data_IF_808219203578
#
_entry.id   IF_808219203578
#
_cell.length_a   1.000
_cell.length_b   1.000
_cell.length_c   1.000
_cell.angle_alpha   90.00
_cell.angle_beta   90.00
_cell.angle_gamma   90.00
#
_symmetry.space_group_name_H-M   'P 1'
#
loop_
_entity.id
_entity.type
_entity.pdbx_description
1 polymer ?
#
# COMPACT_ATOMS: atom_id res chain seq x y z
N UNK A 1 22.89 13.23 -18.24
CA UNK A 1 22.56 14.04 -17.15
C UNK A 1 23.14 13.45 -15.92
N UNK A 2 24.19 14.25 -15.22
CA UNK A 2 24.62 14.10 -13.86
C UNK A 2 23.66 14.72 -12.86
N UNK A 3 23.39 13.81 -11.90
CA UNK A 3 22.79 13.87 -10.55
C UNK A 3 23.73 13.79 -9.57
N UNK A 4 23.61 15.26 -8.81
CA UNK A 4 24.35 15.05 -7.33
C UNK A 4 23.75 15.54 -6.18
N UNK A 5 23.46 14.28 -5.45
CA UNK A 5 22.41 14.70 -3.59
C UNK A 5 24.33 14.93 -2.90
N UNK A 6 23.63 15.75 -1.85
CA UNK A 6 24.94 16.03 -0.66
C UNK A 6 24.77 14.96 0.62
N UNK A 7 25.46 14.41 0.56
CA UNK A 7 25.73 13.21 2.34
C UNK A 7 25.12 14.03 2.87
N UNK A 8 25.21 15.23 3.61
CA UNK A 8 25.13 15.98 4.86
C UNK A 8 23.41 16.47 5.03
N UNK A 9 22.47 15.80 3.91
CA UNK A 9 21.14 15.95 3.46
C UNK A 9 20.58 14.59 3.79
N UNK A 10 21.19 13.81 3.81
CA UNK A 10 20.50 12.32 4.10
C UNK A 10 19.96 12.18 4.88
N UNK A 11 18.74 11.80 5.46
CA UNK A 11 17.99 11.38 6.44
C UNK A 11 17.92 9.94 6.87
N UNK A 12 17.47 9.37 5.77
CA UNK A 12 17.43 7.95 6.09
C UNK A 12 18.43 7.01 4.86
N UNK A 13 18.27 5.70 5.23
CA UNK A 13 18.78 5.14 4.12
C UNK A 13 18.21 3.35 4.29
N UNK A 14 17.41 2.91 3.12
CA UNK A 14 16.82 1.63 3.67
C UNK A 14 17.00 0.59 2.11
N UNK A 15 17.42 -0.60 3.07
CA UNK A 15 17.32 -1.28 1.74
C UNK A 15 15.88 -1.97 0.90
N UNK A 16 16.03 -1.89 0.31
CA UNK A 16 14.83 -2.00 -1.00
C UNK A 16 14.95 -3.54 -1.31
N UNK A 17 13.44 -4.20 -1.90
CA UNK A 17 13.38 -4.50 -3.22
C UNK A 17 12.92 -4.15 -4.00
N UNK A 18 13.47 -4.87 -5.14
CA UNK A 18 12.72 -4.18 -6.57
C UNK A 18 12.82 -6.17 -7.37
N UNK A 19 11.36 -6.01 -7.98
CA UNK A 19 10.75 -7.32 -8.29
C UNK A 19 10.75 -8.33 -7.11
N UNK A 20 10.40 -8.57 -6.06
CA UNK A 20 10.93 -9.28 -5.14
C UNK A 20 12.03 -9.67 -5.49
N UNK A 21 13.54 -9.21 -5.17
CA UNK A 21 14.35 -9.45 -5.00
C UNK A 21 15.58 -8.58 -4.14
N UNK A 22 15.99 -8.90 -3.10
CA UNK A 22 16.73 -7.72 -2.20
C UNK A 22 17.46 -6.93 -2.98
N UNK A 23 17.67 -6.01 -4.35
CA UNK A 23 18.89 -5.64 -4.68
C UNK A 23 19.12 -4.28 -5.11
N UNK A 24 17.66 -3.50 -4.32
CA UNK A 24 17.56 -2.10 -4.38
C UNK A 24 18.21 -1.47 -2.78
N UNK A 25 17.77 0.36 -3.14
CA UNK A 25 17.92 0.99 -1.84
C UNK A 25 17.03 2.24 -2.12
N UNK A 26 17.18 2.79 -1.04
CA UNK A 26 16.40 3.71 -0.67
C UNK A 26 16.56 5.29 -0.07
N UNK A 27 17.21 6.24 -0.64
CA UNK A 27 17.52 7.22 -0.05
C UNK A 27 16.94 8.49 0.28
N UNK A 28 16.70 8.69 1.24
CA UNK A 28 15.55 10.05 1.76
C UNK A 28 16.07 11.25 1.77
N UNK A 29 16.41 12.40 1.65
CA UNK A 29 17.18 13.86 1.74
C UNK A 29 16.03 14.72 2.83
N UNK A 30 16.55 15.89 3.41
CA UNK A 30 16.07 16.49 4.30
C UNK A 30 15.23 17.35 3.36
N UNK A 31 13.95 17.80 3.98
CA UNK A 31 13.19 18.51 3.30
C UNK A 31 13.58 19.87 2.79
N UNK A 32 13.32 20.17 1.24
CA UNK A 32 13.69 21.36 0.49
C UNK A 32 14.66 21.54 0.13
N UNK A 33 15.80 20.01 0.19
CA UNK A 33 16.85 20.35 -0.96
C UNK A 33 16.85 19.62 -2.06
N UNK A 34 16.30 18.17 -2.15
CA UNK A 34 16.16 17.27 -3.46
C UNK A 34 15.30 15.95 -3.26
N UNK A 35 14.67 15.99 -4.63
CA UNK A 35 13.94 14.52 -4.37
C UNK A 35 14.86 13.22 -4.28
N UNK A 36 14.23 12.38 -3.26
CA UNK A 36 14.70 10.94 -2.48
C UNK A 36 14.84 10.36 -3.81
N UNK A 37 16.02 8.71 -3.62
CA UNK A 37 16.44 8.27 -5.12
C UNK A 37 15.74 7.19 -4.50
N UNK A 38 15.26 5.75 -5.83
CA UNK A 38 15.61 4.99 -5.72
C UNK A 38 16.88 4.26 -6.58
N UNK A 39 17.62 3.15 -6.21
CA UNK A 39 18.45 2.62 -7.13
C UNK A 39 18.11 1.57 -6.88
N UNK A 40 17.88 0.48 -8.16
CA UNK A 40 17.92 -1.03 -8.15
C UNK A 40 19.33 -1.03 -8.97
N UNK A 41 20.41 -2.13 -8.09
CA UNK A 41 21.12 -2.95 -8.69
C UNK A 41 21.76 -3.51 -9.80
N UNK A 42 20.74 -4.33 -10.11
CA UNK A 42 20.51 -5.41 -10.54
C UNK A 42 20.14 -7.21 -10.02
N UNK A 43 20.01 -8.04 -10.71
CA UNK A 43 19.00 -9.17 -9.65
C UNK A 43 20.39 -10.15 -9.80
N UNK A 44 21.29 -9.73 -10.16
CA UNK A 44 22.12 -10.83 -9.86
C UNK A 44 22.97 -10.75 -7.92
N UNK A 45 23.20 -12.64 -7.73
CA UNK A 45 24.25 -11.91 -6.69
C UNK A 45 24.97 -11.35 -6.68
N UNK A 46 25.83 -10.76 -8.01
CA UNK A 46 26.93 -9.91 -7.51
C UNK A 46 26.46 -8.17 -7.70
N UNK A 47 25.53 -8.11 -7.72
CA UNK A 47 24.55 -6.68 -7.87
C UNK A 47 24.28 -6.83 -6.34
N UNK A 48 23.63 -7.41 -6.02
CA UNK A 48 23.13 -7.18 -4.40
C UNK A 48 24.27 -7.60 -3.62
N UNK A 49 25.65 -7.73 -3.55
CA UNK A 49 26.75 -8.03 -3.17
C UNK A 49 27.72 -6.34 -3.24
N UNK A 50 27.12 -5.65 -4.14
CA UNK A 50 27.84 -4.47 -5.06
C UNK A 50 26.57 -3.61 -4.40
N UNK A 51 25.33 -3.86 -4.28
CA UNK A 51 23.98 -3.16 -3.01
C UNK A 51 24.95 -2.86 -1.48
N UNK A 52 25.02 -4.12 -1.47
CA UNK A 52 25.51 -4.33 0.22
C UNK A 52 26.94 -3.23 0.66
N UNK A 53 27.80 -3.53 -0.61
CA UNK A 53 29.20 -2.37 -0.47
C UNK A 53 28.52 -1.00 -0.20
N UNK A 54 27.81 -0.56 -1.32
CA UNK A 54 27.37 0.37 -1.61
C UNK A 54 26.67 0.97 -0.48
N UNK A 55 25.95 0.73 0.03
CA UNK A 55 24.55 0.62 1.60
C UNK A 55 25.86 0.70 2.91
N UNK A 56 26.95 0.14 2.77
CA UNK A 56 28.24 0.07 3.99
C UNK A 56 28.79 1.02 3.63
N UNK A 57 29.16 1.37 2.39
CA UNK A 57 29.94 2.97 2.66
C UNK A 57 29.10 4.16 2.86
N UNK A 58 28.05 4.22 1.67
CA UNK A 58 27.40 4.97 2.02
C UNK A 58 26.64 5.85 3.36
N UNK A 59 26.44 4.58 4.19
CA UNK A 59 26.38 5.06 5.41
C UNK A 59 27.37 5.50 6.42
N UNK A 60 28.55 5.11 6.10
CA UNK A 60 29.81 5.46 6.92
C UNK A 60 30.11 7.15 6.43
N UNK A 61 29.62 7.27 5.65
CA UNK A 61 29.74 9.25 5.58
C UNK A 61 28.07 10.01 5.16
N UNK A 62 27.39 9.21 5.95
CA UNK A 62 26.04 10.03 6.23
C UNK A 62 26.16 10.52 7.46
N UNK A 63 25.09 11.58 8.06
CA UNK A 63 25.23 12.14 9.01
C UNK A 63 24.55 10.65 10.36
N UNK A 64 25.64 10.87 11.64
CA UNK A 64 25.18 10.60 12.65
C UNK A 64 23.78 10.05 12.94
N UNK A 65 22.78 10.78 12.87
CA UNK A 65 21.10 11.02 13.07
C UNK A 65 20.51 10.04 11.91
N UNK A 66 20.93 9.71 10.91
CA UNK A 66 20.73 9.24 9.67
C UNK A 66 19.71 7.78 10.06
N UNK A 67 18.96 7.74 9.74
CA UNK A 67 18.30 6.35 10.05
C UNK A 67 18.55 5.30 8.95
N UNK A 68 18.83 4.34 9.21
CA UNK A 68 19.56 2.90 8.86
C UNK A 68 18.84 1.49 9.09
N UNK A 69 17.66 1.80 8.39
CA UNK A 69 16.46 0.84 8.33
C UNK A 69 16.43 -0.83 8.21
N UNK A 70 17.05 -1.58 9.21
CA UNK A 70 16.83 -2.89 8.79
C UNK A 70 15.64 -3.26 9.86
N UNK A 71 14.88 -4.85 9.74
CA UNK A 71 13.28 -4.99 10.13
C UNK A 71 13.33 -5.01 11.54
N UNK A 72 14.41 -4.40 12.12
CA UNK A 72 14.04 -4.68 13.94
C UNK A 72 13.68 -2.99 14.52
N UNK A 73 12.79 -2.53 13.78
CA UNK A 73 12.03 -1.28 14.30
C UNK A 73 10.39 -1.38 14.44
N UNK A 74 9.85 -2.54 13.80
CA UNK A 74 8.36 -2.51 13.44
C UNK A 74 7.96 -2.53 15.36
N UNK A 75 8.36 -3.48 16.49
CA UNK A 75 8.33 -3.64 17.46
C UNK A 75 8.06 -2.13 18.74
N UNK A 76 8.81 -1.22 18.33
CA UNK A 76 9.06 -0.11 18.34
C UNK A 76 7.81 1.04 18.08
N UNK A 77 7.30 0.57 16.75
CA UNK A 77 6.60 1.92 16.12
C UNK A 77 5.00 0.64 16.67
N UNK A 78 5.05 -0.36 16.51
CA UNK A 78 3.47 -1.10 17.45
C UNK A 78 3.35 -0.34 18.85
N UNK A 79 4.67 -0.24 19.56
CA UNK A 79 4.12 0.08 21.25
C UNK A 79 3.87 1.64 20.97
N UNK A 80 4.32 2.64 20.37
CA UNK A 80 4.18 3.67 19.83
C UNK A 80 2.72 3.67 19.92
N UNK A 81 1.99 3.38 18.82
CA UNK A 81 0.80 3.11 18.28
C UNK A 81 0.16 2.72 19.34
N UNK A 82 0.05 1.43 19.82
CA UNK A 82 -0.40 0.89 20.92
C UNK A 82 -0.93 2.57 22.42
N UNK A 83 0.72 2.81 22.36
CA UNK A 83 0.42 4.06 23.66
C UNK A 83 -0.29 5.35 23.66
N UNK A 84 -0.80 5.14 21.84
CA UNK A 84 -1.86 6.10 21.09
C UNK A 84 -0.94 7.72 20.57
N UNK A 85 0.68 7.00 20.80
CA UNK A 85 1.40 8.16 20.81
C UNK A 85 1.82 8.52 19.15
N UNK A 86 1.23 7.59 17.75
CA UNK A 86 1.21 8.11 16.77
C UNK A 86 -0.46 7.46 16.31
N UNK A 87 -1.30 8.23 15.61
CA UNK A 87 -2.62 7.48 14.93
C UNK A 87 -2.64 5.99 13.45
N UNK A 88 -3.54 6.18 13.66
CA UNK A 88 -3.76 5.06 12.72
C UNK A 88 -3.33 4.83 11.50
N UNK A 89 -3.20 5.93 10.98
CA UNK A 89 -2.47 6.37 9.53
C UNK A 89 -0.86 6.37 9.66
N UNK A 90 -0.45 7.38 10.78
CA UNK A 90 0.72 7.07 10.96
C UNK A 90 1.65 5.36 11.34
N UNK A 91 0.57 4.68 11.69
CA UNK A 91 1.43 3.79 12.21
C UNK A 91 1.20 2.80 10.78
N UNK A 92 0.08 2.65 10.01
CA UNK A 92 0.14 1.95 8.53
C UNK A 92 1.18 3.02 7.91
N UNK A 93 1.26 3.83 7.72
CA UNK A 93 2.50 4.47 6.79
C UNK A 93 3.87 3.75 7.32
N UNK A 94 4.15 3.90 8.49
CA UNK A 94 5.57 2.87 9.12
C UNK A 94 5.56 1.95 8.95
N UNK A 95 4.46 0.77 9.29
CA UNK A 95 4.46 -0.84 8.71
C UNK A 95 4.86 -0.89 6.99
N UNK A 96 4.10 0.50 6.12
CA UNK A 96 4.70 -0.15 4.78
C UNK A 96 5.98 0.15 4.53
N UNK A 97 6.36 1.28 4.81
CA UNK A 97 7.73 1.33 4.76
C UNK A 97 8.86 0.62 5.39
N UNK A 98 8.54 0.00 6.38
CA UNK A 98 9.34 -0.78 6.75
C UNK A 98 9.08 -2.71 6.21
N UNK A 99 7.93 -2.21 5.42
CA UNK A 99 6.89 -3.70 4.72
C UNK A 99 8.23 -3.69 3.38
N UNK A 100 9.02 -2.20 3.06
CA UNK A 100 9.92 -2.12 1.89
C UNK A 100 8.89 -1.36 0.58
N UNK A 101 7.36 -1.02 1.14
CA UNK A 101 6.85 -0.26 0.16
C UNK A 101 6.85 1.17 0.01
N UNK A 102 7.28 1.38 -1.46
CA UNK A 102 7.63 3.28 -1.58
C UNK A 102 6.92 3.90 -2.90
N UNK A 103 6.91 5.23 -2.87
CA UNK A 103 6.48 5.40 -3.54
C UNK A 103 6.90 5.93 -4.92
N UNK A 104 7.97 5.35 -5.25
CA UNK A 104 9.38 5.56 -6.23
C UNK A 104 8.78 4.41 -6.76
N UNK A 105 7.97 3.05 -6.54
CA UNK A 105 8.23 2.33 -7.37
C UNK A 105 6.60 1.89 -6.68
N UNK A 106 5.67 1.94 -8.22
CA UNK A 106 3.97 1.64 -8.16
C UNK A 106 3.58 0.17 -8.18
N UNK A 107 4.76 -0.54 -8.23
CA UNK A 107 4.36 -1.96 -8.30
C UNK A 107 4.18 -2.56 -6.24
N UNK A 108 5.52 -1.57 -5.92
CA UNK A 108 5.26 -1.84 -4.34
C UNK A 108 4.60 -0.04 -3.41
N UNK A 109 3.53 0.10 -4.02
CA UNK A 109 3.12 1.25 -3.20
C UNK A 109 2.61 0.92 -1.95
N UNK A 110 2.32 2.48 -1.22
CA UNK A 110 2.11 1.69 -0.02
C UNK A 110 0.69 1.47 0.31
N UNK A 111 0.06 0.16 0.69
CA UNK A 111 -1.94 -0.45 0.92
C UNK A 111 -2.50 0.44 1.98
N UNK A 112 -3.43 0.61 2.34
CA UNK A 112 -4.46 0.90 3.01
C UNK A 112 -5.49 0.52 2.72
N UNK A 113 -6.35 -0.02 4.05
CA UNK A 113 -7.69 -0.35 4.16
C UNK A 113 -8.58 0.04 3.40
N UNK A 114 -9.89 -0.42 3.02
CA UNK A 114 -11.18 0.29 2.77
C UNK A 114 -11.16 0.06 4.32
N UNK A 115 -12.15 1.44 5.03
CA UNK A 115 -12.51 1.44 6.12
C UNK A 115 -13.98 1.35 6.09
N UNK A 116 -14.65 2.10 5.40
CA UNK A 116 -16.38 2.33 5.44
C UNK A 116 -16.79 1.22 4.34
N UNK A 117 -17.88 0.92 4.17
CA UNK A 117 -19.16 -0.08 3.50
C UNK A 117 -20.24 0.45 3.33
N UNK A 118 -20.81 1.53 3.15
CA UNK A 118 -21.67 2.48 3.52
C UNK A 118 -21.80 3.30 2.29
N UNK A 119 -20.85 3.61 1.27
CA UNK A 119 -21.38 4.50 0.19
C UNK A 119 -22.25 4.46 -0.45
N UNK A 120 -23.40 4.15 -0.35
CA UNK A 120 -24.26 4.22 -0.99
C UNK A 120 -25.40 4.91 0.31
N UNK A 121 -25.63 4.90 0.98
CA UNK A 121 -26.35 5.39 2.16
C UNK A 121 -26.15 7.07 1.87
N UNK A 122 -27.51 7.65 2.42
CA UNK A 122 -27.84 8.97 2.49
C UNK A 122 -27.01 9.72 3.70
N UNK A 123 -26.66 9.21 4.24
CA UNK A 123 -25.57 9.77 5.40
C UNK A 123 -24.48 9.08 6.14
N UNK A 124 -23.96 9.57 6.50
CA UNK A 124 -22.56 8.40 7.28
C UNK A 124 -22.76 8.76 8.45
N UNK A 125 -22.77 8.10 9.21
CA UNK A 125 -22.97 7.80 11.00
C UNK A 125 -21.74 7.41 11.56
N UNK A 126 -20.35 7.66 12.16
CA UNK A 126 -19.12 6.92 12.73
C UNK A 126 -19.85 6.38 13.87
N UNK A 127 -20.86 6.73 14.14
CA UNK A 127 -21.08 5.43 15.52
C UNK A 127 -21.72 4.47 15.17
N UNK A 128 -22.15 4.36 14.04
CA UNK A 128 -23.08 2.57 14.19
C UNK A 128 -21.59 2.01 13.28
N UNK A 129 -21.65 0.84 13.56
CA UNK A 129 -21.07 -0.36 13.15
C UNK A 129 -21.12 -1.03 11.44
N UNK A 130 -22.72 -0.84 11.51
CA UNK A 130 -23.12 -1.42 9.75
C UNK A 130 -22.16 -0.27 8.78
N UNK A 131 -21.46 0.75 8.93
CA UNK A 131 -20.76 2.10 8.25
C UNK A 131 -19.71 1.66 8.17
N UNK A 132 -18.86 0.40 8.72
CA UNK A 132 -17.59 0.06 8.58
C UNK A 132 -17.54 -1.40 7.61
N UNK A 133 -16.39 -1.79 7.51
CA UNK A 133 -15.84 -2.78 6.78
C UNK A 133 -15.29 -3.96 7.92
N UNK A 134 -15.90 -5.31 7.73
CA UNK A 134 -14.95 -5.74 8.69
C UNK A 134 -13.25 -5.75 8.43
N UNK A 135 -12.93 -5.37 8.91
CA UNK A 135 -11.35 -5.20 9.14
C UNK A 135 -10.89 -6.60 9.24
N UNK A 136 -11.25 -7.72 9.63
CA UNK A 136 -10.60 -9.22 9.92
C UNK A 136 -10.97 -9.98 8.75
N UNK A 137 -11.61 -9.85 7.60
CA UNK A 137 -12.08 -10.59 6.15
C UNK A 137 -10.82 -9.56 5.39
N UNK A 138 -10.30 -10.29 4.04
CA UNK A 138 -9.65 -10.03 3.06
C UNK A 138 -10.99 -9.37 2.24
N UNK A 139 -10.82 -8.65 0.85
CA UNK A 139 -11.70 -7.74 0.54
C UNK A 139 -12.78 -8.90 -0.21
N UNK A 140 -11.82 -10.09 -1.33
CA UNK A 140 -12.27 -10.89 -1.89
C UNK A 140 -13.75 -11.79 -0.91
N UNK A 141 -12.89 -11.91 0.28
CA UNK A 141 -13.56 -12.60 1.34
C UNK A 141 -15.36 -12.02 2.22
N UNK A 142 -15.46 -10.59 1.85
CA UNK A 142 -16.38 -9.81 2.43
C UNK A 142 -17.85 -10.43 2.19
N UNK A 143 -17.83 -10.66 0.83
CA UNK A 143 -19.37 -11.44 0.27
C UNK A 143 -19.29 -12.68 0.42
N UNK A 144 -20.38 -13.79 1.38
CA UNK A 144 -20.21 -15.04 1.98
C UNK A 144 -20.92 -15.69 0.05
N UNK A 145 -21.42 -15.06 -0.77
CA UNK A 145 -21.68 -16.44 -1.89
C UNK A 145 -20.02 -15.57 -2.51
N UNK A 146 -19.54 -14.84 -2.90
CA UNK A 146 -18.38 -14.96 -3.95
C UNK A 146 -17.42 -15.36 -3.15
N UNK A 147 -17.35 -15.74 -1.93
CA UNK A 147 -16.03 -16.73 -1.06
C UNK A 147 -16.49 -17.63 -1.56
N UNK A 148 -17.88 -18.23 -1.11
CA UNK A 148 -17.90 -19.69 -1.81
C UNK A 148 -17.28 -20.23 -3.34
N UNK A 149 -17.57 -19.05 -4.27
CA UNK A 149 -17.05 -19.28 -5.50
C UNK A 149 -15.69 -18.86 -5.54
N UNK A 150 -15.30 -18.48 -4.72
CA UNK A 150 -13.45 -18.34 -4.43
C UNK A 150 -13.13 -19.71 -4.07
N UNK A 151 -13.49 -20.24 -2.87
CA UNK A 151 -13.56 -21.47 -2.04
C UNK A 151 -13.71 -22.82 -2.81
N UNK A 152 -14.57 -22.37 -3.94
CA UNK A 152 -15.07 -23.87 -5.00
C UNK A 152 -13.60 -23.93 -6.05
N UNK A 153 -12.95 -22.78 -6.44
CA UNK A 153 -11.86 -22.61 -7.15
C UNK A 153 -11.02 -22.58 -6.67
N UNK A 154 -10.34 -22.40 -5.55
CA UNK A 154 -9.05 -23.07 -4.72
C UNK A 154 -9.21 -24.24 -4.65
N UNK A 155 -10.36 -25.11 -4.18
CA UNK A 155 -10.32 -26.55 -3.70
C UNK A 155 -10.30 -27.51 -5.23
N UNK A 156 -11.01 -27.08 -5.83
CA UNK A 156 -10.54 -27.62 -7.41
C UNK A 156 -9.95 -27.12 -8.26
N UNK A 157 -8.71 -26.44 -7.48
CA UNK A 157 -7.73 -26.04 -8.39
C UNK A 157 -6.58 -27.30 -8.72
N UNK A 158 -6.24 -27.74 -9.69
CA UNK A 158 -5.18 -29.08 -10.05
C UNK A 158 -4.39 -28.57 -10.85
N UNK A 159 -3.10 -28.25 -10.62
CA UNK A 159 -2.12 -27.71 -11.93
C UNK A 159 -0.57 -28.42 -10.81
N UNK A 160 0.02 -29.22 -11.50
CA UNK A 160 1.34 -29.76 -11.27
C UNK A 160 2.56 -28.74 -10.95
N UNK A 161 2.64 -27.36 -11.31
CA UNK A 161 3.51 -26.85 -11.13
C UNK A 161 3.01 -25.50 -9.76
N UNK A 162 1.62 -25.01 -10.41
CA UNK A 162 1.08 -23.89 -9.67
C UNK A 162 0.36 -24.35 -8.12
N UNK A 163 0.34 -23.51 -6.91
CA UNK A 163 -0.32 -23.76 -5.80
C UNK A 163 -1.36 -23.38 -6.26
N UNK A 164 -2.57 -23.63 -5.74
CA UNK A 164 -3.63 -23.89 -5.79
C UNK A 164 -3.65 -21.95 -5.01
N UNK A 165 -4.78 -20.96 -5.34
CA UNK A 165 -5.16 -19.15 -4.56
C UNK A 165 -6.40 -19.40 -4.88
N UNK A 166 -6.67 -18.15 -4.00
CA UNK A 166 -7.98 -17.66 -4.06
C UNK A 166 -7.79 -16.79 -5.31
N UNK A 167 -7.27 -15.51 -4.82
CA UNK A 167 -7.14 -14.48 -5.61
C UNK A 167 -6.10 -14.71 -6.71
N UNK A 168 -6.41 -14.55 -8.01
CA UNK A 168 -5.35 -14.32 -8.85
C UNK A 168 -5.03 -12.94 -9.46
N UNK A 169 -6.00 -11.75 -8.98
CA UNK A 169 -5.33 -10.58 -8.87
C UNK A 169 -5.39 -10.34 -7.34
N UNK A 170 -4.12 -8.88 -7.52
CA UNK A 170 -3.81 -8.67 -6.17
C UNK A 170 -4.10 -7.45 -5.67
N UNK A 171 -4.59 -7.04 -4.48
CA UNK A 171 -4.93 -5.82 -3.92
C UNK A 171 -4.20 -4.70 -3.86
N UNK A 172 -3.17 -4.49 -4.43
CA UNK A 172 -2.09 -3.85 -4.73
C UNK A 172 -1.44 -4.01 -6.02
N UNK A 173 -1.83 -3.00 -7.12
CA UNK A 173 -0.63 -3.43 -8.34
C UNK A 173 -0.87 -2.08 -8.80
N UNK A 174 0.39 -1.75 -10.18
CA UNK A 174 0.50 -0.03 -10.53
C UNK A 174 -0.31 0.16 -11.06
N UNK A 175 -0.27 -0.38 -12.46
CA UNK A 175 -2.23 -0.36 -13.44
C UNK A 175 -3.58 -0.52 -12.50
N UNK A 176 -3.96 -1.30 -11.93
CA UNK A 176 -4.87 -2.17 -11.43
C UNK A 176 -5.04 -0.62 -10.35
N UNK A 177 -4.60 -0.42 -9.62
CA UNK A 177 -4.57 0.20 -8.13
C UNK A 177 -4.55 1.64 -8.02
N UNK A 178 -2.77 1.72 -8.26
CA UNK A 178 -2.20 3.25 -8.63
C UNK A 178 -2.78 4.01 -9.30
N UNK A 179 -2.11 3.96 -10.50
CA UNK A 179 -3.08 4.56 -11.52
C UNK A 179 -4.20 4.69 -12.05
N UNK A 180 -4.66 3.39 -11.70
CA UNK A 180 -6.91 3.67 -11.78
C UNK A 180 -7.07 4.58 -10.62
N UNK A 181 -6.59 4.89 -9.33
CA UNK A 181 -7.45 5.88 -8.52
C UNK A 181 -6.59 7.39 -8.89
N UNK A 182 -5.12 7.10 -8.99
CA UNK A 182 -4.57 8.21 -9.02
C UNK A 182 -4.38 8.93 -10.60
N UNK A 183 -5.36 8.74 -11.98
CA UNK A 183 -5.12 9.02 -12.94
C UNK A 183 -5.29 10.34 -13.26
N UNK A 184 -5.85 10.97 -12.33
CA UNK A 184 -6.42 12.97 -12.80
C UNK A 184 -5.35 13.90 -12.13
N UNK A 185 -3.59 12.72 -11.01
CA UNK A 185 -2.50 13.39 -10.80
C UNK A 185 -1.70 13.51 -11.44
N UNK A 186 -1.19 14.43 -11.99
CA UNK A 186 0.34 14.35 -12.42
C UNK A 186 1.60 14.17 -11.30
N UNK A 187 2.82 13.05 -11.67
CA UNK A 187 2.52 12.34 -12.91
C UNK A 187 1.52 11.51 -13.24
N UNK A 188 1.04 11.04 -12.53
CA UNK A 188 0.17 9.38 -12.75
C UNK A 188 -0.95 9.36 -13.85
N UNK A 189 -1.24 10.86 -14.81
CA UNK A 189 -1.81 10.88 -15.72
C UNK A 189 -0.98 10.34 -16.97
N UNK A 190 -0.29 10.96 -17.22
CA UNK A 190 1.04 10.76 -17.98
C UNK A 190 1.80 9.31 -17.99
N UNK A 191 1.63 8.29 -16.64
CA UNK A 191 2.53 7.06 -16.36
C UNK A 191 0.91 5.94 -17.09
N UNK A 192 0.35 6.39 -16.92
CA UNK A 192 -1.13 5.81 -17.22
C UNK A 192 -1.45 6.10 -18.93
N UNK A 193 -1.19 7.10 -19.31
CA UNK A 193 -1.28 7.37 -21.10
C UNK A 193 -0.04 6.36 -21.53
N UNK A 194 0.99 6.33 -20.97
CA UNK A 194 2.34 5.49 -21.03
C UNK A 194 2.38 3.85 -21.09
N UNK A 195 1.49 3.48 -20.05
CA UNK A 195 1.41 2.19 -19.92
C UNK A 195 0.01 1.29 -20.86
N UNK A 196 -0.74 2.53 -21.61
CA UNK A 196 -1.74 2.19 -21.96
C UNK A 196 -1.73 3.15 -23.82
N UNK A 197 -0.81 2.45 -24.38
CA UNK A 197 -0.17 3.15 -25.85
C UNK A 197 -0.41 4.06 -26.08
N UNK A 198 -0.29 4.92 -25.04
CA UNK A 198 -0.20 6.74 -25.76
C UNK A 198 -1.53 7.15 -25.35
N UNK A 199 -2.93 6.82 -24.76
CA UNK A 199 -4.15 7.05 -24.57
C UNK A 199 -4.61 6.76 -23.10
N UNK A 200 -5.40 6.97 -22.53
CA UNK A 200 -6.18 6.86 -21.18
C UNK A 200 -6.78 5.26 -21.62
N UNK A 201 -7.71 4.81 -20.40
CA UNK A 201 -8.21 3.39 -20.91
C UNK A 201 -9.81 3.26 -21.60
N UNK A 202 -10.22 2.68 -21.92
CA UNK A 202 -11.63 3.40 -22.09
C UNK A 202 -12.37 3.63 -20.63
N UNK A 203 -13.37 4.32 -21.04
CA UNK A 203 -14.28 5.00 -20.04
C UNK A 203 -14.42 4.62 -19.36
N UNK A 204 -15.19 3.56 -19.38
CA UNK A 204 -15.86 2.46 -18.50
C UNK A 204 -15.05 1.67 -17.43
N UNK A 205 -13.74 1.57 -17.33
CA UNK A 205 -12.83 1.04 -16.70
C UNK A 205 -12.30 1.73 -15.85
N UNK A 206 -12.16 2.75 -16.14
CA UNK A 206 -11.69 4.45 -15.38
C UNK A 206 -12.21 4.17 -14.02
N UNK A 207 -12.05 5.53 -12.83
CA UNK A 207 -12.07 5.38 -11.79
C UNK A 207 -13.19 6.49 -12.15
N UNK A 208 -14.30 6.74 -11.98
CA UNK A 208 -15.12 7.66 -12.02
C UNK A 208 -16.68 7.75 -10.81
N UNK A 209 -16.69 6.57 -9.72
CA UNK A 209 -17.03 6.74 -8.81
C UNK A 209 -16.94 6.03 -7.69
N UNK A 210 -16.85 6.51 -6.49
CA UNK A 210 -16.66 5.56 -4.99
C UNK A 210 -17.34 4.60 -5.07
N UNK A 211 -18.72 4.84 -5.13
CA UNK A 211 -19.81 3.94 -4.72
C UNK A 211 -19.77 2.89 -5.77
N UNK A 212 -19.38 2.94 -7.02
CA UNK A 212 -19.35 2.10 -8.23
C UNK A 212 -18.00 1.44 -7.70
N UNK A 213 -17.16 2.25 -7.17
CA UNK A 213 -15.67 1.57 -6.95
C UNK A 213 -15.45 0.44 -5.59
N UNK A 214 -16.09 0.46 -5.04
CA UNK A 214 -16.77 0.07 -3.80
C UNK A 214 -17.70 -1.65 -4.14
N UNK A 215 -18.77 -1.27 -4.84
CA UNK A 215 -19.52 -2.01 -4.93
C UNK A 215 -18.52 -3.29 -6.38
N UNK A 216 -17.80 -2.48 -6.90
CA UNK A 216 -17.01 -3.77 -7.99
C UNK A 216 -16.13 -4.21 -7.07
N UNK A 217 -15.53 -3.74 -6.25
CA UNK A 217 -14.10 -4.38 -5.32
C UNK A 217 -15.07 -5.68 -4.25
N UNK A 218 -16.34 -5.69 -4.06
CA UNK A 218 -17.18 -6.12 -3.19
C UNK A 218 -18.18 -6.72 -4.09
N UNK A 219 -17.93 -7.48 -5.54
CA UNK A 219 -19.22 -8.34 -5.57
C UNK A 219 -18.31 -8.56 -7.50
N UNK A 220 -17.34 -8.20 -7.84
CA UNK A 220 -16.66 -8.98 -8.59
C UNK A 220 -15.43 -9.91 -8.31
N UNK A 221 -15.11 -11.20 -8.96
CA UNK A 221 -14.14 -11.83 -8.83
C UNK A 221 -13.24 -11.25 -9.13
N UNK A 222 -12.81 -10.75 -10.03
CA UNK A 222 -11.06 -9.87 -10.83
C UNK A 222 -11.05 -8.80 -9.62
N UNK A 223 -11.72 -8.16 -8.83
CA UNK A 223 -11.98 -7.17 -8.74
C UNK A 223 -11.23 -7.48 -6.43
N UNK A 224 -10.27 -7.24 -6.49
CA UNK A 224 -9.79 -7.53 -4.59
C UNK A 224 -8.87 -5.91 -4.05
N UNK A 225 -9.05 -5.15 -4.85
CA UNK A 225 -8.46 -4.26 -4.59
C UNK A 225 -8.48 -3.18 -2.91
N UNK A 226 -7.33 -2.96 -2.50
CA UNK A 226 -7.14 -2.42 -1.14
C UNK A 226 -6.89 -1.01 -1.88
N UNK A 227 -6.95 -0.18 -0.93
CA UNK A 227 -6.64 1.55 -0.70
C UNK A 227 -4.93 1.65 -0.94
N UNK A 228 -5.00 3.50 -1.36
CA UNK A 228 -3.93 3.52 -1.28
C UNK A 228 -3.94 4.42 -0.20
N UNK A 229 -2.97 5.20 0.47
CA UNK A 229 -2.83 6.17 1.37
C UNK A 229 -3.52 7.92 1.40
N UNK A 230 -3.37 8.36 -0.03
CA UNK A 230 -4.22 9.33 -1.05
C UNK A 230 -6.25 9.74 -0.13
N UNK A 231 -6.45 8.26 -0.15
CA UNK A 231 -7.84 8.18 0.19
C UNK A 231 -8.59 8.89 1.41
N UNK A 232 -7.19 9.46 2.24
CA UNK A 232 -7.20 9.85 3.37
C UNK A 232 -6.21 10.37 3.63
N UNK A 233 -5.71 11.16 3.11
CA UNK A 233 -5.56 12.39 3.12
C UNK A 233 -5.11 13.55 1.85
N UNK A 234 -5.21 13.40 0.82
CA UNK A 234 -5.30 14.29 -0.80
C UNK A 234 -6.91 14.04 -1.51
N UNK A 235 -7.35 15.26 -1.26
CA UNK A 235 -9.05 15.35 -2.24
C UNK A 235 -8.58 15.33 -3.61
N UNK A 236 -7.35 16.03 -4.03
CA UNK A 236 -7.29 16.30 -5.75
C UNK A 236 -7.22 15.18 -6.66
N UNK A 237 -7.12 13.71 -6.08
CA UNK A 237 -7.06 12.79 -7.03
C UNK A 237 -8.68 12.45 -7.21
N UNK A 238 -9.59 13.41 -6.45
CA UNK A 238 -10.81 12.78 -6.90
C UNK A 238 -11.55 14.15 -8.02
N UNK A 239 -10.51 14.88 -8.86
CA UNK A 239 -10.65 16.12 -9.23
C UNK A 239 -9.86 15.82 -10.54
N UNK A 240 -10.85 16.61 -11.86
CA UNK A 240 -9.91 16.43 -13.24
C UNK A 240 -9.59 17.78 -13.51
N UNK A 241 -9.16 18.52 -12.59
CA UNK A 241 -8.25 19.74 -12.21
C UNK A 241 -7.42 20.11 -13.56
N UNK A 242 -6.72 19.16 -14.17
CA UNK A 242 -5.94 19.50 -15.28
C UNK A 242 -6.98 19.05 -16.59
N UNK A 243 -8.32 19.02 -16.47
CA UNK A 243 -9.09 18.84 -17.49
C UNK A 243 -9.00 17.96 -19.17
N UNK A 244 -8.04 16.78 -18.30
CA UNK A 244 -7.82 15.77 -19.15
C UNK A 244 -9.00 15.44 -19.75
N UNK A 245 -9.26 14.84 -21.41
CA UNK A 245 -10.37 13.95 -21.98
C UNK A 245 -10.48 12.38 -21.68
N UNK A 246 -11.07 12.27 -20.54
CA UNK A 246 -11.34 11.23 -20.39
C UNK A 246 -12.57 10.31 -20.78
N UNK A 247 -13.05 10.73 -21.96
CA UNK A 247 -14.21 10.15 -22.37
C UNK A 247 -15.64 9.90 -21.91
N UNK A 248 -16.57 9.33 -22.37
CA UNK A 248 -17.56 9.20 -21.79
C UNK A 248 -17.76 7.02 -21.76
N UNK A 249 -18.95 6.86 -21.01
CA UNK A 249 -19.25 5.36 -20.85
C UNK A 249 -20.27 4.74 -21.94
N UNK A 250 -20.18 3.69 -22.06
CA UNK A 250 -20.87 3.34 -22.82
C UNK A 250 -22.50 3.60 -22.66
N UNK A 251 -22.49 4.05 -21.41
CA UNK A 251 -24.48 5.11 -20.93
C UNK A 251 -24.38 6.24 -21.75
N UNK A 252 -23.42 6.68 -22.05
CA UNK A 252 -23.07 8.43 -22.28
C UNK A 252 -22.92 9.21 -21.33
N UNK A 253 -22.37 9.11 -19.70
CA UNK A 253 -22.11 9.46 -18.89
C UNK A 253 -20.41 9.99 -19.37
N UNK A 254 -20.29 11.29 -19.41
CA UNK A 254 -18.59 11.92 -19.29
C UNK A 254 -17.88 11.53 -17.94
N UNK A 255 -16.58 10.95 -18.81
CA UNK A 255 -15.92 10.88 -17.09
C UNK A 255 -15.45 12.12 -16.83
N UNK A 256 -15.29 12.33 -15.78
CA UNK A 256 -14.15 13.62 -15.53
C UNK A 256 -14.33 14.10 -13.86
N UNK A 257 -14.53 14.64 -13.07
CA UNK A 257 -14.51 14.69 -11.64
C UNK A 257 -15.25 13.38 -11.06
N UNK A 258 -14.59 12.91 -9.94
CA UNK A 258 -15.34 11.39 -9.34
C UNK A 258 -16.50 11.20 -8.60
N UNK A 259 -17.26 10.72 -9.00
CA UNK A 259 -18.75 10.79 -8.06
C UNK A 259 -18.40 10.41 -6.81
N UNK A 260 -18.59 11.27 -5.90
CA UNK A 260 -18.80 10.54 -4.41
C UNK A 260 -19.98 10.37 -3.92
N UNK A 261 -20.40 9.72 -3.01
CA UNK A 261 -21.12 9.29 -1.89
C UNK A 261 -22.07 10.16 -1.41
N UNK A 262 -23.49 10.48 -1.64
CA UNK A 262 -23.80 11.49 -0.91
C UNK A 262 -24.22 12.44 0.12
N UNK A 263 -23.43 11.93 1.07
CA UNK A 263 -22.78 11.91 2.35
C UNK A 263 -21.49 12.63 2.21
N UNK A 264 -20.92 13.07 1.21
CA UNK A 264 -19.53 13.80 1.17
C UNK A 264 -19.85 15.11 -0.15
N UNK A 265 -20.02 16.38 0.79
CA UNK A 265 -20.59 17.34 -0.04
C UNK A 265 -19.00 18.25 -1.16
N UNK A 266 -17.96 17.53 -0.52
CA UNK A 266 -17.05 17.52 -1.79
C UNK A 266 -15.68 16.92 -1.70
N UNK A 267 -14.87 16.98 -1.99
CA UNK A 267 -13.71 15.61 -2.08
C UNK A 267 -12.50 16.48 -0.60
N UNK A 268 -12.89 17.32 -0.16
CA UNK A 268 -12.20 17.96 0.78
C UNK A 268 -13.38 17.30 1.93
N UNK A 269 -14.53 17.21 2.10
CA UNK A 269 -15.68 16.51 2.48
C UNK A 269 -15.02 15.43 3.33
N UNK A 270 -15.30 14.81 2.19
CA UNK A 270 -15.31 13.15 1.66
C UNK A 270 -13.64 12.73 2.26
N UNK A 271 -12.16 13.03 2.59
CA UNK A 271 -11.08 12.83 2.52
C UNK A 271 -11.12 13.21 4.43
N UNK A 272 -11.60 14.46 4.84
CA UNK A 272 -12.01 14.36 6.00
C UNK A 272 -12.66 13.80 6.93
N UNK A 273 -13.50 12.89 6.11
CA UNK A 273 -14.92 12.29 6.94
C UNK A 273 -13.98 10.40 6.55
N UNK A 274 -12.92 10.34 5.77
CA UNK A 274 -12.65 8.80 5.52
C UNK A 274 -11.37 8.95 6.75
N UNK A 275 -10.72 10.51 6.73
CA UNK A 275 -9.27 10.46 7.81
C UNK A 275 -10.40 9.73 9.55
N UNK A 276 -11.47 10.68 9.63
CA UNK A 276 -12.22 10.31 10.85
C UNK A 276 -12.41 9.15 11.33
N UNK A 277 -13.30 8.00 9.81
CA UNK A 277 -13.21 6.95 9.97
C UNK A 277 -12.54 6.27 10.27
N UNK A 278 -10.87 6.39 9.47
CA UNK A 278 -9.66 5.65 10.20
C UNK A 278 -9.50 5.73 11.68
N UNK A 279 -9.18 6.72 11.96
CA UNK A 279 -8.77 7.57 13.34
C UNK A 279 -9.79 7.17 14.54
N UNK A 280 -11.16 6.76 14.01
CA UNK A 280 -12.29 6.03 14.75
C UNK A 280 -11.55 5.24 16.10
N UNK A 281 -12.45 4.74 17.01
CA UNK A 281 -12.44 3.83 18.48
C UNK A 281 -12.63 2.68 17.23
N UNK A 282 -13.95 2.28 16.61
CA UNK A 282 -13.58 1.09 16.12
C UNK A 282 -13.04 0.56 14.73
N UNK A 283 -12.15 1.66 14.23
CA UNK A 283 -11.33 0.83 13.47
C UNK A 283 -9.91 0.80 14.29
N UNK A 284 -9.72 1.34 15.60
CA UNK A 284 -8.40 1.47 16.69
C UNK A 284 -8.70 0.11 17.09
N UNK A 285 -9.98 -0.43 17.68
CA UNK A 285 -9.76 -1.68 18.34
C UNK A 285 -9.31 -2.82 17.34
N UNK A 286 -9.94 -2.42 15.71
CA UNK A 286 -10.17 -3.93 15.07
C UNK A 286 -8.71 -4.02 13.96
N UNK A 287 -8.15 -2.88 13.46
CA UNK A 287 -7.00 -2.43 12.69
C UNK A 287 -6.21 -3.73 12.81
N UNK A 288 -5.16 -4.33 14.01
CA UNK A 288 -4.78 -5.07 14.19
C UNK A 288 -5.00 -6.03 13.39
N UNK A 289 -6.57 -7.14 13.14
CA UNK A 289 -6.70 -7.89 12.37
C UNK A 289 -6.03 -7.45 10.82
N UNK A 290 -6.35 -6.73 10.69
CA UNK A 290 -6.26 -6.02 9.18
C UNK A 290 -4.74 -6.31 8.57
N UNK A 291 -3.75 -5.54 9.83
CA UNK A 291 -2.47 -5.48 9.68
C UNK A 291 -2.01 -7.21 9.48
N UNK A 292 -2.57 -8.01 10.28
CA UNK A 292 -2.73 -9.53 10.08
C UNK A 292 -2.33 -10.43 8.94
N UNK A 293 -3.71 -9.55 8.30
CA UNK A 293 -3.48 -10.13 6.55
C UNK A 293 -3.09 -9.33 6.10
N UNK A 294 -2.40 -7.90 5.88
CA UNK A 294 -1.34 -7.59 4.96
C UNK A 294 0.15 -7.75 5.27
N UNK A 295 0.91 -8.16 6.80
CA UNK A 295 1.48 -7.13 7.26
C UNK A 295 2.26 -8.27 8.19
N UNK A 296 0.97 -9.32 8.73
CA UNK A 296 1.49 -10.33 10.29
C UNK A 296 1.10 -11.93 9.78
N UNK A 297 0.46 -12.49 10.61
CA UNK A 297 0.96 -13.80 10.51
C UNK A 297 -0.25 -14.89 9.59
N UNK A 298 -1.40 -13.38 9.17
CA UNK A 298 -2.04 -14.28 8.12
C UNK A 298 -1.61 -13.79 6.66
N UNK A 299 -0.59 -13.71 6.36
CA UNK A 299 -0.36 -12.98 4.83
C UNK A 299 -0.35 -14.81 4.52
N UNK A 300 0.42 -15.79 4.96
CA UNK A 300 0.86 -17.18 4.23
C UNK A 300 0.76 -18.12 4.87
N UNK A 301 0.83 -19.40 4.54
CA UNK A 301 0.63 -20.67 5.27
C UNK A 301 -0.82 -21.01 5.51
N UNK A 302 -0.83 -21.77 6.49
CA UNK A 302 -2.15 -22.06 6.88
C UNK A 302 -3.32 -21.41 7.82
N UNK A 303 -2.43 -19.97 8.21
CA UNK A 303 -3.67 -19.26 8.98
C UNK A 303 -3.90 -18.04 7.78
N UNK A 304 -3.24 -18.19 6.69
CA UNK A 304 -3.73 -17.56 4.77
C UNK A 304 -4.88 -17.77 5.13
N UNK A 305 -5.11 -19.53 4.63
CA UNK A 305 -5.90 -20.53 4.22
C UNK A 305 -7.30 -20.24 5.00
N UNK A 306 -6.97 -20.48 6.04
CA UNK A 306 -7.93 -20.09 7.39
C UNK A 306 -8.98 -18.86 7.51
N UNK A 307 -7.93 -18.16 7.01
CA UNK A 307 -8.53 -16.10 6.80
C UNK A 307 -9.22 -16.26 5.32
N UNK A 308 -8.61 -17.17 4.27
CA UNK A 308 -9.32 -16.84 3.04
C UNK A 308 -8.57 -15.68 2.62
N UNK A 309 -6.76 -15.49 2.41
CA UNK A 309 -6.28 -14.41 2.42
C UNK A 309 -5.36 -15.69 0.98
N UNK A 310 -5.57 -16.16 0.28
CA UNK A 310 -4.46 -17.04 -0.47
C UNK A 310 -4.19 -16.30 -2.05
N UNK A 311 -3.32 -15.17 -1.87
CA UNK A 311 -3.04 -14.67 -3.54
C UNK A 311 -2.06 -15.48 -4.43
N UNK A 312 -2.20 -15.30 -5.58
CA UNK A 312 -1.57 -16.01 -6.62
C UNK A 312 0.48 -16.15 -6.21
N UNK A 313 1.26 -17.42 -6.48
CA UNK A 313 2.06 -17.42 -6.20
C UNK A 313 2.88 -16.68 -5.67
N UNK A 314 3.27 -16.10 -6.93
CA UNK A 314 4.30 -15.16 -7.63
C UNK A 314 4.42 -14.13 -7.14
N UNK A 315 3.09 -13.43 -6.06
CA UNK A 315 2.87 -12.14 -5.09
C UNK A 315 3.84 -12.37 -4.19
N UNK A 316 4.18 -13.57 -3.69
CA UNK A 316 4.51 -13.72 -2.47
C UNK A 316 6.26 -13.73 -2.36
N UNK A 317 7.15 -13.34 -1.86
CA UNK A 317 8.44 -13.35 -1.55
C UNK A 317 9.20 -14.34 -1.49
N UNK A 318 9.73 -14.90 -1.93
CA UNK A 318 10.94 -15.94 -1.79
C UNK A 318 10.18 -17.03 -2.73
N UNK A 319 8.88 -17.07 -3.24
CA UNK A 319 8.36 -17.67 -3.91
C UNK A 319 9.29 -18.56 -5.13
N UNK A 320 9.79 -17.82 -5.90
CA UNK A 320 10.53 -17.78 -6.73
C UNK A 320 11.81 -17.39 -6.67
N UNK A 321 13.04 -18.15 -7.14
CA UNK A 321 14.75 -17.64 -7.18
C UNK A 321 14.93 -17.05 -8.97
N UNK A 322 14.54 -16.29 -9.22
CA UNK A 322 15.16 -15.56 -9.78
C UNK A 322 16.18 -15.59 -10.82
N UNK A 323 17.04 -15.92 -9.88
CA UNK A 323 19.02 -15.91 -10.01
C UNK A 323 19.00 -17.40 -10.40
N UNK A 324 18.04 -18.16 -10.03
CA UNK A 324 17.82 -19.70 -10.77
C UNK A 324 17.76 -19.63 -12.14
N UNK A 325 16.49 -19.25 -12.59
CA UNK A 325 16.51 -19.26 -13.90
C UNK A 325 17.41 -18.87 -14.75
N UNK A 326 18.04 -19.74 -15.60
CA UNK A 326 18.67 -19.54 -16.38
C UNK A 326 18.41 -20.03 -18.33
N UNK A 327 17.04 -19.67 -18.65
CA UNK A 327 16.66 -19.23 -19.90
C UNK A 327 15.96 -17.69 -19.57
N UNK A 328 16.76 -16.92 -20.08
CA UNK A 328 16.97 -15.14 -20.23
C UNK A 328 15.28 -14.76 -20.75
N UNK A 329 14.65 -16.40 -21.51
CA UNK A 329 13.43 -15.74 -21.92
C UNK A 329 11.96 -15.64 -20.76
N UNK A 330 12.56 -16.99 -20.24
CA UNK A 330 11.45 -17.31 -19.38
C UNK A 330 11.71 -16.40 -17.57
N UNK A 331 12.99 -15.83 -17.40
CA UNK A 331 13.01 -14.78 -16.09
C UNK A 331 12.85 -13.66 -16.56
N UNK A 332 12.64 -13.28 -17.64
CA UNK A 332 11.78 -11.79 -18.25
C UNK A 332 10.89 -11.69 -18.05
N UNK A 333 9.93 -13.19 -18.53
CA UNK A 333 8.31 -13.37 -18.36
C UNK A 333 8.22 -13.22 -16.99
N UNK A 334 9.03 -14.18 -16.15
CA UNK A 334 8.29 -14.34 -14.74
C UNK A 334 8.89 -12.75 -13.80
N UNK A 335 9.46 -12.18 -14.25
CA UNK A 335 10.06 -10.66 -13.75
C UNK A 335 8.97 -9.67 -13.91
N UNK A 336 8.35 -9.39 -15.54
CA UNK A 336 7.50 -8.93 -16.11
C UNK A 336 5.76 -9.42 -15.32
N UNK A 337 5.57 -10.87 -14.77
CA UNK A 337 4.22 -11.10 -14.23
C UNK A 337 4.60 -10.69 -12.78
N UNK A 338 5.98 -10.66 -11.84
CA UNK A 338 5.74 -10.23 -10.66
C UNK A 338 5.64 -8.63 -10.63
N UNK A 339 6.31 -8.07 -11.53
CA UNK A 339 6.29 -6.64 -11.33
C UNK A 339 4.24 -6.19 -12.06
N UNK A 340 3.70 -6.85 -12.85
CA UNK A 340 2.48 -6.12 -12.70
C UNK A 340 1.51 -7.20 -12.19
N UNK A 341 1.32 -7.90 -11.97
CA UNK A 341 0.31 -8.73 -11.02
C UNK A 341 0.40 -8.45 -9.74
N UNK A 342 1.08 -7.91 -9.30
CA UNK A 342 1.32 -7.01 -7.71
C UNK A 342 2.09 -8.50 -6.77
N UNK A 343 2.67 -7.66 -5.57
CA UNK A 343 3.69 -7.75 -4.71
C UNK A 343 3.28 -7.96 -3.43
N UNK A 344 3.00 -8.99 -2.20
CA UNK A 344 3.02 -9.04 -0.95
C UNK A 344 4.10 -7.81 -0.43
N UNK A 345 4.10 -7.23 0.75
CA UNK A 345 4.55 -6.66 1.04
C UNK A 345 5.75 -7.91 2.25
N UNK A 346 6.61 -7.31 2.36
CA UNK A 346 7.36 -7.87 3.68
C UNK A 346 6.59 -8.30 4.66
N UNK A 347 6.48 -9.72 4.65
CA UNK A 347 5.93 -9.93 6.34
C UNK A 347 6.58 -9.39 7.71
N UNK A 348 5.88 -8.63 8.51
CA UNK A 348 6.70 -7.87 9.84
C UNK A 348 6.49 -8.66 10.69
N UNK A 349 5.60 -9.71 10.78
CA UNK A 349 5.07 -10.30 12.22
C UNK A 349 4.90 -11.54 11.93
N UNK A 350 5.22 -12.64 12.43
CA UNK A 350 4.68 -13.86 12.57
C UNK A 350 4.00 -14.66 13.59
N UNK A 351 3.22 -13.68 14.84
CA UNK A 351 2.40 -13.70 15.61
C UNK A 351 1.74 -13.08 15.62
N UNK A 352 0.01 -13.35 16.49
CA UNK A 352 -1.18 -11.83 16.40
C UNK A 352 -0.60 -11.10 16.44
N UNK A 353 -1.06 -9.87 15.62
CA UNK A 353 -1.05 -8.53 16.32
C UNK A 353 -1.24 -7.82 17.23
N UNK A 354 -0.74 -7.42 18.15
CA UNK A 354 -2.10 -6.96 19.47
C UNK A 354 -2.54 -5.83 18.68
N UNK A 355 -4.04 -5.90 19.79
CA UNK A 355 -4.86 -4.51 19.31
C UNK A 355 -3.85 -3.37 20.01
N UNK A 356 -4.46 -2.29 19.31
CA UNK A 356 -4.18 -0.80 19.77
C UNK A 356 -4.11 -0.32 21.30
N UNK A 357 -5.14 -1.78 21.89
CA UNK A 357 -5.64 -0.91 23.53
C UNK A 357 -6.14 -0.07 23.68
N UNK A 358 -7.83 -0.04 24.35
CA UNK A 358 -8.65 0.65 25.06
C UNK A 358 -7.99 2.60 25.34
N UNK A 359 -8.63 3.14 25.22
CA UNK A 359 -8.04 4.50 25.67
C UNK A 359 -8.23 4.54 27.29
N UNK A 360 -7.06 4.69 27.39
CA UNK A 360 -6.65 4.34 29.24
C UNK A 360 -6.27 6.12 29.36
N UNK A 361 -7.45 6.84 29.71
CA UNK A 361 -7.38 7.77 30.44
C UNK A 361 -6.64 7.58 31.69
N UNK A 362 -5.53 7.79 31.42
CA UNK A 362 -4.60 8.08 32.32
C UNK A 362 -4.12 9.51 33.05
N UNK A 363 -4.68 10.29 34.17
CA UNK A 363 -4.20 11.71 34.58
C UNK A 363 -2.53 11.64 34.56
N UNK A 364 -2.21 12.02 33.54
CA UNK A 364 -0.55 12.07 33.52
C UNK A 364 -0.12 13.65 34.06
N UNK A 365 0.61 13.28 35.12
CA UNK A 365 1.19 15.12 35.50
C UNK A 365 2.23 15.03 34.10
N UNK A 366 2.00 16.92 33.87
CA UNK A 366 2.65 17.52 32.61
C UNK A 366 4.10 17.15 33.20
N UNK A 367 4.84 15.73 31.96
CA UNK A 367 6.27 16.13 31.77
C UNK A 367 6.43 15.16 30.52
N UNK A 368 6.87 16.14 29.49
CA UNK A 368 7.36 15.86 28.05
C UNK A 368 8.10 15.33 28.25
N UNK A 369 8.27 13.99 28.13
CA UNK A 369 9.11 12.98 27.80
C UNK A 369 9.67 12.62 26.10
N UNK A 370 10.42 13.54 25.61
CA UNK A 370 10.78 13.29 23.96
C UNK A 370 11.01 12.53 23.64
N UNK A 371 11.62 11.53 24.34
CA UNK A 371 12.50 10.34 23.80
C UNK A 371 11.81 9.37 22.64
N UNK A 372 10.75 9.45 22.48
CA UNK A 372 10.26 7.94 21.60
C UNK A 372 9.46 9.36 20.28
N UNK A 373 9.37 10.48 20.38
CA UNK A 373 8.99 11.39 19.47
C UNK A 373 9.75 11.42 17.69
N UNK A 374 11.37 11.24 18.12
CA UNK A 374 11.94 11.49 17.43
C UNK A 374 11.74 10.21 16.42
N UNK A 375 12.06 9.27 16.38
CA UNK A 375 11.38 7.66 15.33
C UNK A 375 10.70 8.12 14.90
N UNK A 376 9.05 8.57 14.84
CA UNK A 376 7.78 9.09 14.52
C UNK A 376 8.53 10.44 13.86
N UNK A 377 8.73 10.89 14.15
CA UNK A 377 9.05 12.71 13.19
C UNK A 377 10.15 12.36 11.90
N UNK A 378 11.41 11.19 12.10
CA UNK A 378 12.00 10.67 11.77
C UNK A 378 11.28 9.64 10.13
N UNK A 379 10.74 8.90 10.74
CA UNK A 379 9.57 8.41 9.51
C UNK A 379 8.76 9.51 9.25
N UNK A 380 7.85 9.98 9.69
CA UNK A 380 7.27 11.46 9.30
C UNK A 380 7.64 11.80 7.62
N UNK A 381 9.05 11.92 8.68
CA UNK A 381 9.97 12.70 7.08
C UNK A 381 9.97 11.74 5.98
N UNK A 382 10.63 10.35 6.26
CA UNK A 382 10.52 9.51 5.17
C UNK A 382 9.26 9.78 4.51
N UNK A 383 8.47 9.28 5.08
CA UNK A 383 6.31 8.90 4.37
C UNK A 383 6.26 10.13 3.89
N UNK A 384 5.71 11.08 4.74
CA UNK A 384 5.37 12.34 4.23
C UNK A 384 6.16 13.16 3.34
N UNK A 385 7.11 13.25 2.84
CA UNK A 385 7.81 13.61 1.53
C UNK A 385 7.30 12.91 0.40
N UNK A 386 7.13 11.59 0.32
CA UNK A 386 6.46 11.11 -1.03
C UNK A 386 5.40 11.34 -1.51
N UNK A 387 4.44 11.63 -0.33
CA UNK A 387 2.78 12.01 -1.15
C UNK A 387 2.60 13.44 -1.83
N UNK A 388 3.95 14.48 -1.10
CA UNK A 388 3.63 15.63 -2.03
C UNK A 388 4.99 16.36 -2.60
N UNK A 389 5.79 14.79 -3.50
CA UNK A 389 6.68 15.06 -4.53
C UNK A 389 6.27 14.42 -5.61
#
# INVERSE_FOLDING_TARGET
RTCRRPLAHVCAVYTRRYRLVDSAMEVFLRRGTKRGLFLDFGVTKGDVDRRNEFVRMLVRFCPRGTLKHWPTEARRLQRLWQGRRISNFDYLMGLNALAGRSYSDLCQYPVFPWVLSCYGAPALDLGDPACYRDLSRPIGALDDARLAEFLERYESFQDPDIPAFMYGSHYSTAVGVVLHFLLRLQPFADLHQSMQNGAFDVPDRLFSSVPRAWALCTSALSEVKELTPEWYCVPDFLRNVNGFELGATQDGERVDDVALPRWAASPEDFIRKHRAALESEHVSENLHHWIDLIFGHKQQGQAAVDAHNVFYYLTYYGAIDLTKIRDDALRRATELQIAHFGQCPMQLFSRPHPPRGRRVLVPRPLATTTQGLDLWRQVRCAVGRAMHS
#
